data_IF_104506694490
#
_entry.id   IF_104506694490
#
_cell.length_a   1.000
_cell.length_b   1.000
_cell.length_c   1.000
_cell.angle_alpha   90.00
_cell.angle_beta   90.00
_cell.angle_gamma   90.00
#
_symmetry.space_group_name_H-M   'P 1'
#
loop_
_entity.id
_entity.type
_entity.pdbx_description
1 polymer ?
#
# COMPACT_ATOMS: atom_id res chain seq x y z
N UNK A 1 -8.51 -23.03 -34.76
CA UNK A 1 -8.08 -21.37 -33.91
C UNK A 1 -7.53 -21.91 -32.80
N UNK A 2 -6.07 -21.09 -33.04
CA UNK A 2 -5.47 -21.02 -32.00
C UNK A 2 -6.19 -20.21 -30.50
N UNK A 3 -6.40 -20.85 -29.66
CA UNK A 3 -6.60 -19.88 -28.57
C UNK A 3 -5.26 -19.25 -27.93
N UNK A 4 -4.94 -18.39 -28.13
CA UNK A 4 -4.28 -17.71 -27.51
C UNK A 4 -4.27 -17.13 -26.17
N UNK A 5 -3.75 -18.04 -25.07
CA UNK A 5 -4.30 -17.83 -23.54
C UNK A 5 -2.73 -17.28 -23.35
N UNK A 6 -3.28 -15.94 -23.89
CA UNK A 6 -2.56 -14.75 -22.67
C UNK A 6 -2.33 -15.23 -21.93
N UNK A 7 -1.28 -15.77 -20.99
CA UNK A 7 -1.14 -16.18 -19.45
C UNK A 7 -1.45 -15.10 -18.88
N UNK A 8 -2.55 -14.86 -17.92
CA UNK A 8 -3.06 -14.15 -16.90
C UNK A 8 -1.94 -13.72 -16.28
N UNK A 9 -1.51 -12.22 -16.40
CA UNK A 9 -0.41 -11.74 -15.72
C UNK A 9 -0.91 -10.95 -14.33
N UNK A 10 -0.74 -11.68 -13.76
CA UNK A 10 -1.26 -11.32 -12.35
C UNK A 10 -0.12 -11.20 -11.48
N UNK A 11 -0.17 -10.20 -10.43
CA UNK A 11 0.07 -9.87 -9.36
C UNK A 11 -0.38 -9.32 -8.06
N UNK A 12 0.07 -9.68 -7.20
CA UNK A 12 -0.72 -8.88 -5.93
C UNK A 12 0.22 -8.11 -4.93
N UNK A 13 -1.03 -7.44 -4.21
CA UNK A 13 -0.01 -6.54 -3.31
C UNK A 13 -0.90 -7.14 -1.63
N UNK A 14 0.54 -7.08 -1.04
CA UNK A 14 0.20 -7.47 0.74
C UNK A 14 0.17 -5.91 1.37
N UNK A 15 -1.00 -5.35 0.77
CA UNK A 15 -1.31 -4.14 1.58
C UNK A 15 -1.61 -4.22 3.60
N UNK A 16 -0.59 -3.30 3.87
CA UNK A 16 -0.40 -3.19 5.50
C UNK A 16 -0.63 -1.72 5.86
N UNK A 17 -2.03 -1.74 6.56
CA UNK A 17 -2.44 -1.19 7.19
C UNK A 17 -2.57 -1.09 8.78
N UNK A 18 -2.46 0.41 9.40
CA UNK A 18 -2.12 0.11 10.95
C UNK A 18 -3.61 0.14 11.92
N UNK A 19 -4.42 -0.64 11.66
CA UNK A 19 -5.92 -0.97 11.91
C UNK A 19 -6.41 -2.11 12.21
N UNK A 20 -6.60 -2.91 13.48
CA UNK A 20 -6.69 -4.45 13.56
C UNK A 20 -8.01 -4.60 14.23
N UNK A 21 -8.27 -3.61 15.17
CA UNK A 21 -9.09 -3.74 16.20
C UNK A 21 -10.59 -3.42 16.26
N UNK A 22 -10.50 -2.31 15.10
CA UNK A 22 -12.02 -1.31 14.42
C UNK A 22 -11.85 -2.25 12.74
N UNK A 23 -12.89 -3.64 13.27
CA UNK A 23 -12.95 -4.98 11.97
C UNK A 23 -13.76 -4.37 10.83
N UNK A 24 -14.44 -3.19 11.12
CA UNK A 24 -15.55 -2.55 9.94
C UNK A 24 -15.13 -1.70 9.12
N UNK A 25 -13.29 -1.01 9.61
CA UNK A 25 -12.69 -0.23 8.97
C UNK A 25 -11.67 -0.91 7.95
N UNK A 26 -11.37 -1.80 8.57
CA UNK A 26 -10.73 -3.44 7.94
C UNK A 26 -11.23 -3.87 6.40
N UNK A 27 -12.76 -4.05 6.54
CA UNK A 27 -13.32 -4.25 5.85
C UNK A 27 -13.98 -3.53 4.84
N UNK A 28 -13.77 -1.84 5.19
CA UNK A 28 -14.06 -1.00 4.37
C UNK A 28 -12.90 -0.89 3.01
N UNK A 29 -12.50 -1.09 3.96
CA UNK A 29 -10.54 -1.07 3.23
C UNK A 29 -10.54 -1.75 1.87
N UNK A 30 -10.91 -3.42 2.62
CA UNK A 30 -10.78 -4.02 1.33
C UNK A 30 -11.60 -4.32 0.39
N UNK A 31 -13.40 -3.75 0.77
CA UNK A 31 -14.20 -3.74 -0.17
C UNK A 31 -13.38 -2.57 -1.43
N UNK A 32 -13.49 -1.50 -0.98
CA UNK A 32 -12.88 -0.42 -2.00
C UNK A 32 -11.98 -0.51 -2.91
N UNK A 33 -11.06 -1.94 -2.29
CA UNK A 33 -10.70 -2.51 -3.28
C UNK A 33 -10.94 -3.28 -4.65
N UNK A 34 -12.37 -4.01 -4.21
CA UNK A 34 -12.95 -4.39 -4.79
C UNK A 34 -14.05 -3.43 -6.30
N UNK A 35 -13.70 -2.37 -5.99
CA UNK A 35 -15.05 -1.40 -6.85
C UNK A 35 -14.29 -0.15 -7.51
N UNK A 36 -14.81 -0.32 -9.05
CA UNK A 36 -14.81 0.56 -9.66
C UNK A 36 -14.91 2.31 -9.37
N UNK A 37 -14.37 2.76 -10.19
CA UNK A 37 -14.98 4.80 -9.95
C UNK A 37 -16.43 4.69 -10.00
N UNK A 38 -17.20 3.81 -10.83
CA UNK A 38 -18.83 3.86 -10.77
C UNK A 38 -19.57 3.46 -9.83
N UNK A 39 -18.21 2.55 -8.49
CA UNK A 39 -19.59 1.74 -7.66
C UNK A 39 -19.55 0.27 -7.74
N UNK A 40 -19.59 -0.26 -9.13
CA UNK A 40 -19.59 -1.60 -9.52
C UNK A 40 -18.81 -2.29 -8.93
N UNK A 41 -18.32 -4.05 -8.52
CA UNK A 41 -17.42 -4.75 -8.14
C UNK A 41 -16.55 -4.86 -9.81
N UNK A 42 -15.69 -4.52 -9.55
CA UNK A 42 -14.46 -4.55 -10.56
C UNK A 42 -14.06 -6.62 -10.64
N UNK A 43 -14.40 -7.12 -12.33
CA UNK A 43 -14.32 -8.38 -12.20
C UNK A 43 -13.54 -9.10 -12.33
N UNK A 44 -11.74 -8.47 -12.12
CA UNK A 44 -10.85 -9.31 -12.44
C UNK A 44 -9.92 -8.80 -10.80
N UNK A 45 -10.65 -8.11 -10.22
CA UNK A 45 -9.82 -7.99 -8.79
C UNK A 45 -10.76 -8.78 -7.86
N UNK A 46 -8.95 -9.42 -7.16
CA UNK A 46 -10.31 -10.11 -5.78
C UNK A 46 -8.99 -9.80 -4.61
N UNK A 47 -9.64 -10.01 -3.32
CA UNK A 47 -8.93 -10.32 -2.08
C UNK A 47 -9.00 -11.16 -1.71
N UNK A 48 -7.89 -11.42 -1.53
CA UNK A 48 -7.89 -13.09 -1.70
C UNK A 48 -7.35 -13.43 -0.06
N UNK A 49 -7.06 -12.32 0.67
CA UNK A 49 -7.00 -12.78 2.47
C UNK A 49 -6.86 -11.39 3.09
N UNK A 50 -7.49 -11.77 4.65
CA UNK A 50 -7.17 -10.52 5.66
C UNK A 50 -7.27 -11.17 6.82
N UNK A 51 -5.60 -10.68 6.97
CA UNK A 51 -4.92 -10.82 7.91
C UNK A 51 -5.15 -10.13 9.11
N UNK A 52 -5.39 -9.85 10.48
CA UNK A 52 -5.47 -9.01 10.84
C UNK A 52 -4.96 -9.26 12.34
N UNK A 53 -4.09 -8.89 13.39
CA UNK A 53 -3.26 -8.95 14.38
C UNK A 53 -3.91 -7.58 15.54
N UNK A 54 -4.25 -8.05 16.29
CA UNK A 54 -4.69 -6.78 17.50
C UNK A 54 -4.40 -6.60 18.14
N UNK A 55 -3.44 -7.42 19.04
CA UNK A 55 -1.74 -6.54 19.56
C UNK A 55 -0.73 -5.70 18.45
N UNK A 56 -0.94 -6.46 17.44
CA UNK A 56 0.00 -5.14 16.67
C UNK A 56 -0.74 -3.92 15.91
N UNK A 57 -2.16 -4.06 16.45
CA UNK A 57 -3.10 -3.08 15.82
C UNK A 57 -2.68 -3.01 14.13
N UNK A 58 -2.80 -4.00 13.37
CA UNK A 58 -2.00 -4.47 12.20
C UNK A 58 -2.81 -4.76 11.62
N UNK A 59 -3.22 -4.67 9.98
CA UNK A 59 -4.04 -6.03 9.26
C UNK A 59 -3.25 -5.94 7.74
N UNK A 60 -2.82 -7.00 7.11
CA UNK A 60 -2.47 -7.00 5.91
C UNK A 60 -4.05 -7.54 4.93
N UNK A 61 -4.00 -7.23 3.80
CA UNK A 61 -5.08 -7.23 2.82
C UNK A 61 -4.04 -7.57 1.58
N UNK A 62 -4.50 -9.04 1.01
CA UNK A 62 -4.10 -9.38 0.10
C UNK A 62 -4.79 -9.23 -0.91
N UNK A 63 -4.33 -8.52 -1.95
CA UNK A 63 -4.98 -7.97 -2.92
C UNK A 63 -4.65 -8.07 -4.56
N UNK A 64 -5.38 -8.99 -5.35
CA UNK A 64 -4.67 -9.73 -6.71
C UNK A 64 -5.24 -9.32 -7.77
N UNK A 65 -4.78 -8.98 -8.91
CA UNK A 65 -5.77 -8.73 -9.86
C UNK A 65 -4.09 -8.61 -11.40
N UNK A 66 -5.20 -8.60 -12.35
CA UNK A 66 -3.69 -8.25 -13.58
C UNK A 66 -3.30 -7.08 -13.24
N UNK A 67 -1.70 -7.21 -13.64
CA UNK A 67 -0.90 -6.03 -13.66
C UNK A 67 -1.35 -4.74 -13.76
N UNK A 68 -2.01 -4.30 -14.40
CA UNK A 68 -2.84 -3.21 -14.99
C UNK A 68 -3.80 -2.56 -14.37
N UNK A 69 -4.27 -3.40 -13.65
CA UNK A 69 -5.68 -3.23 -12.72
C UNK A 69 -5.39 -3.00 -11.44
N UNK A 70 -4.24 -3.68 -10.91
CA UNK A 70 -3.62 -3.94 -9.49
C UNK A 70 -3.62 -2.16 -8.97
N UNK A 71 -3.00 -1.46 -9.47
CA UNK A 71 -2.37 0.14 -9.10
C UNK A 71 -3.87 0.58 -9.16
N UNK A 72 -5.06 0.73 -9.54
CA UNK A 72 -6.33 1.54 -9.86
C UNK A 72 -6.99 0.60 -8.32
N UNK A 73 -6.54 -0.38 -8.09
CA UNK A 73 -7.78 -1.30 -7.20
C UNK A 73 -6.91 -0.80 -5.17
N UNK A 74 -5.43 -0.89 -5.27
CA UNK A 74 -4.40 -0.60 -4.43
C UNK A 74 -4.55 0.81 -3.59
N UNK A 75 -5.35 2.22 -5.04
CA UNK A 75 -5.38 3.62 -4.79
C UNK A 75 -6.44 3.20 -4.05
N UNK A 76 -7.64 2.95 -4.45
CA UNK A 76 -9.13 2.40 -3.88
C UNK A 76 -8.93 2.58 -2.19
N UNK A 77 -8.71 1.26 -2.01
CA UNK A 77 -8.20 1.13 -0.69
C UNK A 77 -7.49 1.62 0.02
N UNK A 78 -6.01 2.77 -0.55
CA UNK A 78 -5.01 3.14 -0.09
C UNK A 78 -6.07 4.98 0.70
N UNK A 79 -7.18 5.01 -0.24
CA UNK A 79 -7.45 6.24 -0.30
C UNK A 79 -8.65 6.19 1.07
N UNK A 80 -8.87 4.97 1.01
CA UNK A 80 -10.40 4.47 1.95
C UNK A 80 -9.74 4.42 3.43
N UNK A 81 -8.10 3.60 3.67
CA UNK A 81 -7.58 3.84 4.70
C UNK A 81 -7.34 4.98 5.35
N UNK A 82 -6.73 6.05 4.44
CA UNK A 82 -6.36 7.10 4.71
C UNK A 82 -7.65 8.26 5.32
N UNK A 83 -9.12 7.89 4.96
CA UNK A 83 -9.96 8.46 5.55
C UNK A 83 -10.34 7.85 6.74
N UNK A 84 -10.23 6.35 6.58
CA UNK A 84 -10.46 6.14 7.94
C UNK A 84 -9.83 5.82 9.47
N UNK A 85 -8.26 5.79 8.64
CA UNK A 85 -7.53 5.66 10.11
C UNK A 85 -6.59 7.08 10.34
N UNK A 86 -6.86 7.28 11.76
CA UNK A 86 -5.91 8.77 12.22
C UNK A 86 -5.05 7.71 12.98
N UNK A 87 -3.89 8.12 12.57
CA UNK A 87 -2.22 7.71 13.22
C UNK A 87 -1.93 8.26 14.48
N UNK A 88 -2.83 9.43 14.62
CA UNK A 88 -2.80 10.00 16.41
C UNK A 88 -3.37 9.57 17.30
N UNK A 89 -4.32 8.81 16.90
CA UNK A 89 -4.97 7.61 17.56
C UNK A 89 -4.62 6.44 17.57
N UNK A 90 -3.61 5.99 17.01
CA UNK A 90 -3.00 4.30 16.83
C UNK A 90 -1.94 3.96 18.00
N UNK A 91 -2.64 3.06 18.21
CA UNK A 91 -1.88 2.30 19.47
C UNK A 91 -1.64 1.13 19.11
N UNK A 92 -0.61 0.62 18.81
CA UNK A 92 -0.06 -1.07 18.75
C UNK A 92 1.22 -1.05 19.06
N UNK A 93 1.40 -2.28 19.48
CA UNK A 93 3.47 -3.06 19.79
C UNK A 93 3.89 -2.60 18.78
N UNK A 94 3.62 -3.12 17.20
CA UNK A 94 4.43 -2.84 16.24
C UNK A 94 4.47 -1.61 15.24
N UNK A 95 5.76 -1.34 14.91
CA UNK A 95 6.34 0.15 14.86
C UNK A 95 5.56 -0.01 13.55
N UNK A 96 4.78 1.20 13.18
CA UNK A 96 4.58 1.81 12.01
C UNK A 96 4.87 2.97 11.54
N UNK A 97 4.93 3.79 10.29
CA UNK A 97 5.05 5.01 10.29
C UNK A 97 3.70 5.73 9.52
N UNK A 98 2.70 4.67 9.08
CA UNK A 98 1.50 5.52 8.41
C UNK A 98 0.34 4.71 9.13
N UNK A 99 -0.96 5.20 8.38
CA UNK A 99 -2.18 4.72 8.55
C UNK A 99 -2.26 3.39 7.31
N UNK A 100 -1.53 3.47 5.63
CA UNK A 100 -0.83 2.86 4.86
C UNK A 100 0.46 2.67 5.03
N UNK A 101 1.19 1.60 6.48
CA UNK A 101 2.50 1.20 6.32
C UNK A 101 3.04 1.35 5.02
N UNK A 102 3.03 0.16 4.58
CA UNK A 102 3.48 -0.06 3.04
C UNK A 102 2.62 -0.85 2.10
N UNK A 103 2.90 -0.65 0.94
CA UNK A 103 2.17 -1.37 -0.25
C UNK A 103 2.69 -2.09 -0.91
N UNK A 104 3.50 -3.29 -0.38
CA UNK A 104 4.54 -4.35 -1.31
C UNK A 104 3.60 -5.06 -2.22
N UNK A 105 4.24 -4.91 -3.82
CA UNK A 105 3.54 -5.66 -4.58
C UNK A 105 4.64 -6.68 -5.40
N UNK A 106 3.70 -8.11 -5.50
CA UNK A 106 4.69 -9.52 -5.94
C UNK A 106 4.14 -9.78 -6.99
N UNK A 107 4.83 -10.00 -8.16
CA UNK A 107 4.48 -10.69 -9.28
C UNK A 107 4.54 -12.13 -8.85
N UNK A 108 3.09 -12.45 -9.56
CA UNK A 108 2.60 -14.59 -9.50
C UNK A 108 2.84 -14.83 -10.66
N UNK A 109 2.05 -14.47 -11.84
CA UNK A 109 2.19 -14.92 -13.19
C UNK A 109 2.51 -13.87 -14.11
N UNK A 110 3.77 -14.05 -15.90
CA UNK A 110 3.58 -12.76 -16.45
C UNK A 110 4.19 -11.46 -16.04
N UNK A 111 4.72 -11.45 -14.93
CA UNK A 111 4.63 -10.04 -14.54
C UNK A 111 5.93 -9.68 -13.88
N UNK A 112 7.07 -8.90 -14.13
CA UNK A 112 8.28 -8.88 -13.40
C UNK A 112 8.41 -8.12 -12.70
N UNK A 113 9.38 -7.79 -11.78
CA UNK A 113 9.32 -6.91 -10.41
C UNK A 113 9.46 -6.38 -10.93
N UNK A 114 10.34 -5.57 -12.01
CA UNK A 114 10.56 -4.10 -12.30
C UNK A 114 9.08 -3.52 -12.73
N UNK A 115 8.37 -4.41 -13.57
CA UNK A 115 6.87 -4.01 -13.70
C UNK A 115 5.95 -3.57 -12.41
N UNK A 116 6.48 -4.44 -11.20
CA UNK A 116 5.78 -4.19 -10.02
C UNK A 116 6.23 -2.81 -9.54
N UNK A 117 7.38 -2.55 -9.79
CA UNK A 117 7.97 -0.99 -9.43
C UNK A 117 7.38 -0.19 -10.49
N UNK A 118 7.35 -0.28 -11.62
CA UNK A 118 6.66 0.26 -12.51
C UNK A 118 5.10 0.83 -11.65
N UNK A 119 4.62 0.00 -11.27
CA UNK A 119 2.96 -0.11 -10.46
C UNK A 119 3.02 1.10 -9.50
N UNK A 120 4.11 0.30 -9.07
CA UNK A 120 4.17 1.14 -7.59
C UNK A 120 4.32 2.68 -7.97
N UNK A 121 5.67 3.36 -8.91
CA UNK A 121 5.49 4.35 -8.85
C UNK A 121 4.25 5.20 -9.03
N UNK A 122 3.95 4.60 -9.88
CA UNK A 122 2.55 5.10 -10.69
C UNK A 122 1.51 5.46 -9.63
N UNK A 123 1.70 4.37 -8.87
CA UNK A 123 0.54 4.21 -7.74
C UNK A 123 0.93 5.74 -6.37
N UNK A 124 2.40 5.68 -6.35
CA UNK A 124 2.92 7.06 -5.21
C UNK A 124 2.41 8.25 -5.90
N UNK A 125 2.64 8.39 -7.61
CA UNK A 125 1.98 9.78 -8.02
C UNK A 125 0.58 9.74 -7.64
N UNK A 126 -0.21 8.82 -7.67
CA UNK A 126 -1.40 9.39 -7.81
C UNK A 126 -1.94 9.20 -6.61
N UNK A 127 -1.25 8.36 -5.56
CA UNK A 127 -1.67 9.04 -4.31
C UNK A 127 -1.45 10.26 -3.87
N UNK A 128 -0.30 10.89 -4.17
CA UNK A 128 -0.01 12.39 -3.86
C UNK A 128 -1.30 12.97 -4.54
N UNK A 129 -1.60 12.80 -5.85
CA UNK A 129 -2.52 13.95 -6.14
C UNK A 129 -3.78 14.09 -5.34
N UNK A 130 -4.08 12.32 -5.09
CA UNK A 130 -5.45 12.16 -4.38
C UNK A 130 -6.01 12.40 -2.66
N UNK A 131 -4.53 12.41 -2.13
CA UNK A 131 -4.27 12.27 -0.77
C UNK A 131 -2.79 13.38 -1.01
N UNK A 132 -3.00 14.94 -0.70
CA UNK A 132 -2.01 15.51 -0.77
C UNK A 132 -1.31 15.45 1.06
N UNK A 133 -2.32 14.69 2.09
CA UNK A 133 -1.47 14.81 3.10
C UNK A 133 -0.72 13.52 3.38
N UNK A 134 -1.03 12.69 2.44
CA UNK A 134 0.60 11.57 2.57
C UNK A 134 1.56 12.11 1.90
N UNK A 135 2.18 11.33 2.19
CA UNK A 135 3.65 11.29 1.98
C UNK A 135 4.32 9.37 1.69
N UNK A 136 5.05 9.75 0.81
CA UNK A 136 5.95 8.14 0.76
C UNK A 136 7.91 8.34 0.72
N UNK A 137 7.66 7.00 0.79
CA UNK A 137 9.24 6.68 0.69
C UNK A 137 9.33 5.88 -0.37
N UNK A 138 10.22 5.06 -1.44
CA UNK A 138 10.32 4.37 -2.22
C UNK A 138 11.21 3.15 -1.69
N UNK A 139 11.25 2.23 -1.77
CA UNK A 139 12.52 1.03 -1.60
C UNK A 139 12.37 -0.04 -2.87
N UNK A 140 12.84 -0.65 -2.83
CA UNK A 140 13.01 -2.20 -3.72
C UNK A 140 12.89 -1.48 -5.60
N UNK A 141 12.64 -1.77 -6.11
CA UNK A 141 12.20 -1.44 -7.47
C UNK A 141 11.64 -0.11 -8.36
N UNK A 142 11.34 0.75 -6.91
CA UNK A 142 10.74 2.40 -7.50
C UNK A 142 11.82 2.84 -6.71
N UNK A 143 12.50 2.19 -6.15
CA UNK A 143 13.37 3.06 -5.21
C UNK A 143 14.68 3.72 -6.06
N UNK A 144 14.60 4.26 -7.08
CA UNK A 144 15.47 4.21 -8.00
C UNK A 144 16.40 5.66 -8.03
N UNK A 145 17.79 5.44 -8.63
CA UNK A 145 18.51 4.51 -9.17
C UNK A 145 19.37 2.98 -7.96
N UNK A 146 19.02 3.73 -6.61
CA UNK A 146 19.76 2.77 -5.75
C UNK A 146 19.36 1.69 -5.44
N UNK A 147 18.49 1.51 -5.75
CA UNK A 147 17.28 -0.14 -5.28
C UNK A 147 17.29 -0.55 -3.85
N UNK A 148 17.19 0.16 -2.98
CA UNK A 148 17.10 0.21 -1.47
C UNK A 148 16.45 -0.56 -0.88
N UNK A 149 17.13 -1.55 -0.45
CA UNK A 149 15.73 -2.91 0.19
C UNK A 149 14.68 -2.02 1.27
N UNK A 150 13.84 -2.86 1.59
CA UNK A 150 12.83 -2.36 2.46
C UNK A 150 13.95 -2.20 4.28
N UNK A 151 14.76 -2.86 4.23
CA UNK A 151 15.46 -3.10 5.34
C UNK A 151 16.55 -1.79 5.95
N UNK A 152 16.98 -1.13 4.63
CA UNK A 152 17.69 -0.36 4.42
C UNK A 152 16.77 1.03 4.71
N UNK A 153 15.81 1.68 4.06
CA UNK A 153 15.26 2.32 4.32
C UNK A 153 14.21 2.73 5.39
N UNK A 154 13.92 1.49 5.94
CA UNK A 154 13.53 1.37 7.37
C UNK A 154 14.52 2.06 8.42
N UNK A 155 15.96 1.51 8.52
CA UNK A 155 16.69 1.78 9.31
C UNK A 155 16.97 3.40 9.19
N UNK A 156 17.30 3.93 7.56
CA UNK A 156 17.60 5.44 7.10
C UNK A 156 15.93 6.15 7.78
N UNK A 157 14.74 5.69 8.20
CA UNK A 157 13.75 6.63 8.37
C UNK A 157 13.56 6.48 9.88
N UNK A 158 14.79 5.55 11.28
CA UNK A 158 14.36 5.36 12.33
C UNK A 158 12.85 4.26 12.32
N UNK A 159 12.95 3.60 11.75
CA UNK A 159 11.63 2.64 11.95
C UNK A 159 11.18 2.05 13.33
N UNK A 160 12.16 1.23 13.62
CA UNK A 160 12.34 0.62 14.65
C UNK A 160 12.37 1.87 16.13
N UNK A 161 12.57 2.88 16.19
CA UNK A 161 12.99 3.43 17.14
C UNK A 161 12.74 5.15 17.46
N UNK A 162 11.53 5.27 16.21
CA UNK A 162 11.13 6.95 15.96
C UNK A 162 9.50 6.64 15.89
N UNK A 163 9.03 7.79 16.67
CA UNK A 163 7.71 7.99 16.69
C UNK A 163 7.67 9.62 16.51
N UNK A 164 8.52 10.87 16.16
CA UNK A 164 8.70 12.03 15.22
C UNK A 164 8.55 12.03 14.57
N UNK A 165 7.29 12.08 13.51
CA UNK A 165 7.00 12.02 11.81
C UNK A 165 7.72 13.47 11.62
N UNK A 166 8.44 14.34 12.18
CA UNK A 166 8.78 16.01 12.09
C UNK A 166 10.08 15.70 11.16
N UNK A 167 10.52 14.27 11.80
CA UNK A 167 11.92 14.13 11.51
C UNK A 167 11.99 13.33 10.65
N UNK A 168 10.86 13.17 9.56
CA UNK A 168 11.19 12.01 8.64
C UNK A 168 11.28 12.76 7.00
N UNK A 169 12.13 12.67 6.33
CA UNK A 169 12.26 12.84 5.09
C UNK A 169 11.72 11.91 3.99
N UNK A 170 10.08 12.41 3.63
CA UNK A 170 9.92 11.34 2.42
C UNK A 170 10.55 11.59 1.01
N UNK A 171 10.37 10.76 0.15
CA UNK A 171 11.50 10.32 -1.21
C UNK A 171 10.35 11.34 -1.96
N UNK A 172 8.76 11.67 -1.76
CA UNK A 172 7.63 12.17 -2.39
C UNK A 172 6.59 12.69 -1.32
N UNK A 173 6.08 13.36 -1.75
CA UNK A 173 5.21 14.59 -1.34
C UNK A 173 5.51 15.67 -0.05
N UNK A 174 4.94 16.06 0.90
CA UNK A 174 4.97 17.36 1.78
C UNK A 174 5.75 16.51 2.90
N UNK A 175 5.96 16.93 3.61
CA UNK A 175 6.52 16.33 5.21
C UNK A 175 5.10 15.25 5.64
N UNK A 176 5.39 14.64 6.73
CA UNK A 176 4.60 13.57 7.06
C UNK A 176 2.89 14.39 7.67
N UNK A 177 2.01 14.12 7.44
CA UNK A 177 1.45 14.66 8.55
C UNK A 177 1.13 13.68 9.41
N UNK A 178 0.88 14.22 10.53
CA UNK A 178 0.49 13.47 11.75
C UNK A 178 -0.34 12.25 11.92
N UNK A 179 -1.88 12.44 10.96
CA UNK A 179 -3.17 11.86 10.79
C UNK A 179 -3.09 10.98 9.63
N UNK A 180 -2.23 10.69 8.26
CA UNK A 180 -1.68 10.09 7.68
C UNK A 180 -0.45 8.83 7.83
N UNK A 181 0.39 9.72 8.22
CA UNK A 181 1.85 8.91 8.22
C UNK A 181 2.83 9.36 6.83
N UNK A 182 3.47 8.43 7.32
CA UNK A 182 4.03 7.81 5.78
C UNK A 182 4.29 6.52 5.44
N UNK A 183 4.25 6.69 3.97
CA UNK A 183 4.09 4.90 3.28
C UNK A 183 5.22 4.83 2.38
N UNK A 184 5.12 3.33 2.35
CA UNK A 184 6.15 2.69 1.77
C UNK A 184 5.95 2.30 0.46
N UNK A 185 6.30 2.02 -0.66
CA UNK A 185 6.13 1.39 -1.82
C UNK A 185 7.39 0.74 -2.45
N UNK A 186 7.01 -0.26 -3.04
CA UNK A 186 8.54 -1.19 -3.27
C UNK A 186 8.80 -0.93 -5.07
#
# INVERSE_FOLDING_TARGET
>A
MSSSRLGLRLAACLLNISEARRKNIVENIAKAALLEKNGQKHPEVSVLNIFSDRDYNRSVITIAASVDDLGNSVLAACLEAFQSINMELQEGVHPCLGAVDLIPIYPLSGVSVEECGAVARSLAESLLLRAPSCSLFLFGEADLPEKRTLVQRRKQLGWFTRRDFSALEPDLGAAPARRCGLTGAP
#
